data_IF_576079062653
#
_entry.id   IF_576079062653
#
_cell.length_a   1.000
_cell.length_b   1.000
_cell.length_c   1.000
_cell.angle_alpha   90.00
_cell.angle_beta   90.00
_cell.angle_gamma   90.00
#
_symmetry.space_group_name_H-M   'P 1'
#
loop_
_entity.id
_entity.type
_entity.pdbx_description
1 polymer ?
#
# COMPACT_ATOMS: atom_id res chain seq x y z
N UNK A 1 -21.99 -3.81 17.44
CA UNK A 1 -20.80 -3.09 16.35
C UNK A 1 -21.84 -1.90 15.52
N UNK A 2 -21.02 -0.74 15.85
CA UNK A 2 -22.09 0.56 15.13
C UNK A 2 -22.11 0.10 13.46
N UNK A 3 -22.75 0.47 12.77
CA UNK A 3 -23.17 0.40 11.30
C UNK A 3 -22.29 1.32 10.60
N UNK A 4 -21.82 0.45 9.21
CA UNK A 4 -20.76 1.12 8.64
C UNK A 4 -19.45 1.13 9.07
N UNK A 5 -18.89 0.17 10.27
CA UNK A 5 -17.82 0.18 10.36
C UNK A 5 -17.04 -0.75 9.81
N UNK A 6 -15.97 -0.77 8.99
CA UNK A 6 -15.30 -2.05 8.26
C UNK A 6 -14.77 -2.96 8.79
N UNK A 7 -14.93 -3.80 8.91
CA UNK A 7 -13.79 -5.04 9.34
C UNK A 7 -13.57 -6.02 8.70
N UNK A 8 -12.68 -6.55 8.86
CA UNK A 8 -11.61 -7.81 8.56
C UNK A 8 -12.87 -9.21 8.61
N UNK A 9 -12.87 -9.58 7.47
CA UNK A 9 -13.20 -10.95 7.24
C UNK A 9 -13.23 -12.20 6.55
N UNK A 10 -13.11 -12.94 7.44
CA UNK A 10 -11.67 -14.10 6.33
C UNK A 10 -12.35 -15.16 4.95
N UNK A 11 -13.71 -14.64 4.86
CA UNK A 11 -14.21 -15.09 3.38
C UNK A 11 -14.17 -14.33 2.47
N UNK A 12 -15.02 -14.47 1.19
CA UNK A 12 -15.09 -13.50 -0.36
C UNK A 12 -16.30 -13.28 0.45
N UNK A 13 -17.06 -14.53 0.51
CA UNK A 13 -19.10 -14.12 0.34
C UNK A 13 -19.09 -13.22 1.83
N UNK A 14 -19.56 -12.35 2.09
CA UNK A 14 -20.23 -11.90 3.02
C UNK A 14 -21.06 -12.81 4.08
N UNK A 15 -21.66 -12.90 5.64
CA UNK A 15 -22.96 -13.25 5.88
C UNK A 15 -23.33 -12.27 5.59
N UNK A 16 -25.08 -13.10 5.83
CA UNK A 16 -25.96 -12.34 4.92
C UNK A 16 -26.57 -11.16 6.30
N UNK A 17 -27.02 -10.35 5.67
CA UNK A 17 -26.64 -8.54 6.59
C UNK A 17 -25.72 -7.80 6.30
N UNK A 18 -24.40 -8.57 5.67
CA UNK A 18 -23.48 -7.31 5.41
C UNK A 18 -23.00 -7.40 4.28
N UNK A 19 -22.39 -6.12 3.81
CA UNK A 19 -21.92 -5.66 2.15
C UNK A 19 -20.45 -5.51 2.27
N UNK A 20 -19.56 -5.75 1.78
CA UNK A 20 -18.64 -5.85 0.64
C UNK A 20 -18.11 -4.63 0.71
N UNK A 21 -16.96 -4.06 1.04
CA UNK A 21 -16.55 -2.69 0.84
C UNK A 21 -15.40 -2.66 -0.74
N UNK A 22 -16.19 -3.27 -1.84
CA UNK A 22 -16.28 -3.49 -3.27
C UNK A 22 -16.25 -2.32 -4.19
N UNK A 23 -16.74 -1.32 -3.82
CA UNK A 23 -17.11 -0.14 -4.31
C UNK A 23 -18.81 0.09 -5.07
N UNK A 24 -19.64 -1.05 -4.04
CA UNK A 24 -20.82 -1.19 -4.38
C UNK A 24 -21.86 -0.47 -4.00
N UNK A 25 -22.58 0.30 -4.68
CA UNK A 25 -23.56 1.02 -4.34
C UNK A 25 -25.25 0.24 -3.84
N UNK A 26 -25.75 1.30 -2.89
CA UNK A 26 -27.04 0.92 -1.98
C UNK A 26 -27.75 1.37 -1.93
N UNK A 27 -29.05 1.57 -1.27
CA UNK A 27 -29.93 2.12 -1.49
C UNK A 27 -30.94 2.90 0.20
N UNK A 28 -30.70 4.33 0.39
CA UNK A 28 -31.24 4.19 1.78
C UNK A 28 -32.60 3.96 2.35
N UNK A 29 -33.61 3.29 0.99
CA UNK A 29 -34.93 2.67 1.60
C UNK A 29 -34.42 0.95 2.58
N UNK A 30 -33.35 0.79 1.77
CA UNK A 30 -33.03 -0.87 2.53
C UNK A 30 -31.83 -0.81 3.21
N UNK A 31 -31.20 0.76 3.65
CA UNK A 31 -30.06 0.99 4.39
C UNK A 31 -30.14 1.88 4.97
N UNK A 32 -31.15 2.70 5.56
CA UNK A 32 -31.36 3.96 5.92
C UNK A 32 -30.30 4.25 6.97
N UNK A 33 -29.66 3.51 7.95
CA UNK A 33 -28.49 4.27 9.01
C UNK A 33 -27.19 4.18 8.18
N UNK A 34 -26.84 3.04 7.12
CA UNK A 34 -25.44 2.53 6.48
C UNK A 34 -25.77 4.19 5.58
N UNK A 35 -26.69 4.60 5.36
CA UNK A 35 -26.62 5.98 4.81
C UNK A 35 -26.50 6.98 5.11
N UNK A 36 -26.68 7.27 6.45
CA UNK A 36 -26.34 8.42 7.38
C UNK A 36 -24.65 8.32 7.26
N UNK A 37 -23.91 7.35 7.42
CA UNK A 37 -22.83 6.91 7.52
C UNK A 37 -22.00 7.15 6.23
N UNK A 38 -22.39 6.73 5.14
CA UNK A 38 -21.87 6.81 3.82
C UNK A 38 -23.08 7.65 3.25
N UNK A 39 -23.15 8.77 2.85
CA UNK A 39 -24.48 9.81 2.16
C UNK A 39 -24.13 9.41 0.57
N UNK A 40 -22.95 8.97 -0.27
CA UNK A 40 -23.11 8.83 -1.42
C UNK A 40 -23.71 7.74 -1.82
N UNK A 41 -24.64 7.11 -0.61
CA UNK A 41 -25.13 5.47 -0.74
C UNK A 41 -24.18 4.57 -1.62
N UNK A 42 -23.03 4.67 -1.79
CA UNK A 42 -21.61 3.73 -2.29
C UNK A 42 -20.28 3.61 -1.15
N UNK A 43 -20.49 2.30 -0.99
CA UNK A 43 -18.98 1.83 -0.19
C UNK A 43 -17.86 2.45 -0.84
N UNK A 44 -16.91 2.36 -0.10
CA UNK A 44 -15.33 2.57 -0.52
C UNK A 44 -15.10 1.26 -1.02
N UNK A 45 -14.11 1.26 -1.82
CA UNK A 45 -13.39 -0.10 -3.03
C UNK A 45 -12.21 -0.02 -2.03
N UNK A 46 -11.96 -0.91 -1.18
CA UNK A 46 -10.93 -1.17 -0.22
C UNK A 46 -10.16 -2.52 -0.35
N UNK A 47 -10.22 -2.82 -2.05
CA UNK A 47 -9.84 -4.34 -2.06
C UNK A 47 -8.33 -3.76 -2.71
N UNK A 48 -7.58 -4.27 -2.08
CA UNK A 48 -5.88 -4.03 -1.64
C UNK A 48 -5.50 -2.94 -0.85
N UNK A 49 -6.49 -2.33 -0.49
CA UNK A 49 -6.25 -0.63 0.34
C UNK A 49 -5.75 -1.09 1.64
N UNK A 50 -5.15 -0.25 2.36
CA UNK A 50 -5.02 0.71 3.70
C UNK A 50 -5.45 1.40 4.21
N UNK A 51 -6.61 1.55 4.96
CA UNK A 51 -7.11 1.76 6.02
C UNK A 51 -5.82 2.96 7.10
N UNK A 52 -6.26 3.52 6.38
CA UNK A 52 -5.20 5.17 7.52
C UNK A 52 -5.91 5.65 8.43
N UNK A 53 -5.47 6.09 9.50
CA UNK A 53 -6.62 7.57 10.58
C UNK A 53 -6.21 8.54 9.93
N UNK A 54 -7.36 9.03 9.66
CA UNK A 54 -7.62 10.78 9.47
C UNK A 54 -7.34 11.60 10.20
N UNK A 55 -6.45 12.52 9.89
CA UNK A 55 -5.37 14.17 11.00
C UNK A 55 -6.38 14.82 11.32
N UNK A 56 -7.51 15.11 11.28
CA UNK A 56 -8.61 16.25 12.13
C UNK A 56 -7.59 16.75 13.08
N UNK A 57 -7.18 17.66 12.05
CA UNK A 57 -6.16 18.89 12.65
C UNK A 57 -4.52 18.63 13.33
N UNK A 58 -4.74 17.51 13.78
CA UNK A 58 -3.03 17.04 13.81
C UNK A 58 -1.75 17.52 13.30
N UNK A 59 -2.16 18.37 12.12
CA UNK A 59 -1.38 18.60 10.91
C UNK A 59 0.19 17.67 10.43
N UNK A 60 -0.17 16.45 10.66
CA UNK A 60 0.89 15.18 9.83
C UNK A 60 0.25 15.28 8.52
N UNK A 61 -0.93 15.03 8.21
CA UNK A 61 -1.19 14.41 6.57
C UNK A 61 -2.60 15.80 6.28
N UNK A 62 -1.83 17.06 5.91
CA UNK A 62 -2.95 18.31 5.97
C UNK A 62 -3.21 17.95 4.44
N UNK A 63 -4.51 18.16 4.48
CA UNK A 63 -5.39 18.69 3.59
C UNK A 63 -6.14 17.14 3.13
N UNK A 64 -5.62 15.99 3.81
CA UNK A 64 -6.13 14.65 3.59
C UNK A 64 -7.90 14.73 4.14
N UNK A 65 -8.75 14.62 3.20
CA UNK A 65 -10.09 14.09 3.64
C UNK A 65 -10.81 12.60 4.06
N UNK A 66 -11.56 12.78 4.48
CA UNK A 66 -12.42 11.34 5.13
C UNK A 66 -12.52 11.04 3.60
N UNK A 67 -12.37 9.33 3.62
CA UNK A 67 -12.67 8.37 2.30
C UNK A 67 -11.79 8.96 0.92
N UNK A 68 -11.02 9.50 0.98
CA UNK A 68 -10.39 10.17 -0.03
C UNK A 68 -8.81 8.97 -0.52
N UNK A 69 -9.11 8.68 -1.85
CA UNK A 69 -7.89 7.93 -2.08
C UNK A 69 -6.20 8.39 -2.36
N UNK A 70 -5.50 7.67 -1.78
CA UNK A 70 -3.94 8.46 -2.37
C UNK A 70 -2.66 7.23 -2.65
N UNK A 71 -2.71 7.65 -3.96
CA UNK A 71 -1.38 6.43 -4.47
C UNK A 71 -0.45 6.41 -3.43
N UNK A 72 0.60 5.50 -3.33
CA UNK A 72 1.18 4.99 -2.42
C UNK A 72 2.41 6.15 -2.64
N UNK A 73 3.31 6.22 -1.69
CA UNK A 73 4.45 6.65 -1.75
C UNK A 73 5.69 6.23 -2.66
N UNK A 74 6.33 7.11 -3.89
CA UNK A 74 7.33 6.56 -4.42
C UNK A 74 8.36 6.61 -3.64
N UNK A 75 9.25 5.31 -3.57
CA UNK A 75 9.73 5.02 -3.04
C UNK A 75 11.48 4.43 -3.43
N UNK A 76 11.96 4.44 -4.79
CA UNK A 76 12.56 4.14 -5.46
C UNK A 76 12.68 4.80 -7.17
N UNK A 77 13.51 5.25 -7.68
CA UNK A 77 13.61 5.41 -9.03
C UNK A 77 13.73 4.65 -10.03
N UNK A 78 13.11 4.37 -11.47
CA UNK A 78 13.71 3.82 -12.68
C UNK A 78 14.64 4.80 -13.45
N UNK A 79 15.59 4.06 -13.20
CA UNK A 79 16.81 4.52 -14.63
C UNK A 79 16.16 4.44 -15.94
N UNK A 80 16.77 5.88 -16.28
CA UNK A 80 15.79 5.80 -17.74
C UNK A 80 17.07 5.97 -18.59
N UNK A 81 17.93 5.31 -18.81
CA UNK A 81 18.97 5.21 -19.99
C UNK A 81 19.43 6.44 -20.79
N UNK A 82 19.83 7.48 -20.09
CA UNK A 82 20.54 8.03 -21.19
C UNK A 82 22.03 7.79 -21.34
N UNK A 83 22.81 6.87 -21.70
CA UNK A 83 24.15 6.34 -22.63
C UNK A 83 25.14 7.04 -21.75
N UNK A 84 25.21 7.26 -20.51
CA UNK A 84 26.40 7.44 -19.29
C UNK A 84 25.93 6.75 -17.98
N UNK A 85 26.93 6.22 -17.54
CA UNK A 85 26.72 5.47 -15.66
C UNK A 85 26.13 6.47 -14.91
N UNK A 86 25.13 6.23 -14.24
CA UNK A 86 24.35 6.62 -13.28
C UNK A 86 24.17 5.72 -12.51
N UNK A 87 24.65 6.20 -11.27
CA UNK A 87 24.18 5.46 -9.78
C UNK A 87 23.24 5.90 -9.02
N UNK A 88 22.13 5.60 -9.11
CA UNK A 88 20.95 6.26 -8.18
C UNK A 88 20.72 5.72 -7.13
N UNK A 89 20.93 5.57 -5.73
CA UNK A 89 20.09 5.62 -4.22
C UNK A 89 19.61 6.92 -3.62
N UNK A 90 18.82 5.84 -2.82
CA UNK A 90 18.19 6.52 -1.88
C UNK A 90 19.41 6.97 -0.76
N UNK A 91 19.63 7.74 0.06
CA UNK A 91 20.53 7.73 0.96
C UNK A 91 20.34 8.75 2.27
N UNK A 92 20.22 8.44 3.24
CA UNK A 92 20.48 10.43 4.46
C UNK A 92 22.53 10.54 4.83
N UNK A 93 22.69 10.32 3.62
CA UNK A 93 24.62 10.48 3.96
C UNK A 93 25.07 9.88 4.85
N UNK A 94 24.06 8.48 5.60
CA UNK A 94 24.82 7.79 6.64
C UNK A 94 24.49 6.43 6.62
N UNK A 95 25.38 5.79 7.27
CA UNK A 95 25.17 4.25 6.64
C UNK A 95 24.24 3.64 8.11
N UNK A 96 22.69 4.36 8.09
CA UNK A 96 22.33 4.21 9.18
C UNK A 96 20.53 3.67 8.12
N UNK A 97 20.32 2.61 8.39
CA UNK A 97 19.09 2.00 7.83
C UNK A 97 17.63 3.04 8.05
N UNK A 98 17.44 3.32 7.07
CA UNK A 98 15.90 4.25 7.22
C UNK A 98 14.94 3.53 7.80
N UNK A 99 14.68 2.39 8.34
CA UNK A 99 13.54 1.45 9.09
C UNK A 99 12.83 0.89 7.99
N UNK A 100 13.34 0.48 7.06
CA UNK A 100 12.85 -0.41 5.70
C UNK A 100 12.70 -1.92 6.49
N UNK A 101 11.90 -2.40 6.64
CA UNK A 101 11.58 -3.94 6.37
C UNK A 101 12.61 -4.85 5.77
N UNK A 102 13.28 -5.76 6.39
CA UNK A 102 14.26 -6.58 6.11
C UNK A 102 13.71 -7.16 4.95
N UNK A 103 14.29 -7.79 3.28
CA UNK A 103 14.04 -8.72 2.19
C UNK A 103 14.76 -9.88 2.67
N UNK A 104 13.99 -10.99 2.24
CA UNK A 104 14.49 -12.20 3.03
C UNK A 104 14.59 -13.29 1.27
N UNK A 105 15.75 -13.15 0.75
CA UNK A 105 15.86 -13.73 -0.49
C UNK A 105 14.61 -14.67 -1.21
N UNK A 106 14.78 -15.68 -0.27
CA UNK A 106 13.94 -17.00 -0.48
C UNK A 106 12.43 -16.63 -0.86
N UNK A 107 11.83 -15.66 -1.00
CA UNK A 107 10.57 -15.07 -0.65
C UNK A 107 10.53 -14.32 -2.16
N UNK A 108 11.53 -14.00 -2.72
CA UNK A 108 11.75 -13.12 -4.25
C UNK A 108 13.07 -14.16 -5.08
N UNK A 109 12.24 -15.41 -5.51
CA UNK A 109 12.81 -15.98 -6.55
C UNK A 109 13.26 -15.34 -7.91
N UNK A 110 14.28 -16.05 -8.33
CA UNK A 110 14.73 -15.27 -9.68
C UNK A 110 15.14 -13.79 -9.61
N UNK A 111 14.64 -13.15 -8.43
CA UNK A 111 15.58 -11.71 -8.70
C UNK A 111 16.70 -11.30 -8.57
N UNK A 112 17.58 -10.53 -9.07
CA UNK A 112 18.66 -9.95 -8.96
C UNK A 112 19.21 -8.22 -8.80
N UNK A 113 19.75 -8.02 -8.55
CA UNK A 113 20.57 -7.00 -8.56
C UNK A 113 21.64 -6.40 -9.55
N UNK A 114 21.58 -5.49 -9.97
CA UNK A 114 22.24 -4.84 -11.10
C UNK A 114 23.26 -3.69 -10.50
N UNK A 115 24.57 -3.67 -10.65
CA UNK A 115 25.08 -2.74 -9.84
C UNK A 115 26.33 -2.51 -11.33
N UNK A 116 26.78 -1.19 -11.05
CA UNK A 116 27.98 -1.05 -11.89
C UNK A 116 29.28 -1.36 -11.31
N UNK A 117 30.03 -1.47 -12.00
CA UNK A 117 31.49 -1.50 -11.84
C UNK A 117 32.12 -0.74 -11.78
N UNK A 118 33.03 0.15 -10.79
CA UNK A 118 33.88 0.99 -10.90
C UNK A 118 35.20 0.50 -11.28
N UNK A 119 35.57 1.22 -12.46
CA UNK A 119 36.95 1.45 -13.37
C UNK A 119 36.30 0.76 -14.18
N UNK A 120 35.50 -0.30 -14.94
CA UNK A 120 34.63 -0.83 -16.35
C UNK A 120 33.83 0.41 -16.91
N UNK A 121 34.55 1.22 -18.25
CA UNK A 121 33.76 1.52 -18.78
C UNK A 121 32.34 0.91 -19.22
N UNK A 122 31.06 0.85 -18.60
CA UNK A 122 29.53 0.27 -19.15
C UNK A 122 29.81 -1.18 -19.14
N UNK A 123 30.47 -1.14 -17.74
CA UNK A 123 30.40 -2.49 -17.22
C UNK A 123 29.23 -2.69 -16.03
N UNK A 124 28.69 -3.87 -16.24
CA UNK A 124 27.85 -4.12 -14.95
C UNK A 124 27.33 -5.30 -13.91
N UNK A 125 27.85 -6.37 -13.24
CA UNK A 125 27.68 -7.12 -12.50
C UNK A 125 26.44 -7.48 -12.21
N UNK A 126 25.57 -8.85 -11.88
CA UNK A 126 24.91 -9.49 -11.09
C UNK A 126 25.23 -9.49 -9.70
N UNK A 127 24.93 -9.46 -8.83
CA UNK A 127 24.48 -10.48 -7.64
C UNK A 127 23.14 -10.77 -7.39
N UNK A 128 23.17 -12.27 -6.55
CA UNK A 128 22.14 -12.35 -5.78
C UNK A 128 21.24 -11.56 -4.90
N UNK A 129 20.06 -11.30 -4.70
CA UNK A 129 19.35 -10.27 -4.07
C UNK A 129 20.12 -11.14 -2.36
N UNK A 130 20.64 -9.86 -1.59
CA UNK A 130 20.83 -9.68 -0.56
C UNK A 130 19.80 -8.45 -0.17
N UNK A 131 19.14 -9.02 1.45
CA UNK A 131 18.82 -7.90 2.11
C UNK A 131 19.49 -6.80 3.05
N UNK A 132 20.58 -6.66 2.87
CA UNK A 132 21.67 -5.52 2.42
C UNK A 132 21.63 -4.05 1.63
N UNK A 133 20.41 -4.76 0.42
CA UNK A 133 20.52 -3.76 -0.78
C UNK A 133 19.11 -3.69 -0.95
N UNK A 134 18.13 -3.84 -0.26
CA UNK A 134 16.66 -3.54 -0.69
C UNK A 134 15.56 -3.80 0.87
N UNK A 135 14.86 -2.93 0.68
CA UNK A 135 13.58 -2.87 1.65
C UNK A 135 12.58 -2.71 1.22
N UNK A 136 11.33 -3.21 2.26
CA UNK A 136 10.19 -3.81 1.67
C UNK A 136 9.37 -2.15 2.01
N UNK A 137 8.71 -2.02 0.86
CA UNK A 137 7.91 -0.37 1.25
C UNK A 137 6.44 -0.93 1.49
N UNK A 138 6.10 -2.08 0.89
CA UNK A 138 4.57 -2.57 1.83
C UNK A 138 4.91 -3.58 2.88
N UNK A 139 4.06 -3.13 4.09
CA UNK A 139 3.97 -3.94 5.03
C UNK A 139 3.47 -5.43 4.76
N UNK A 140 3.72 -6.06 5.48
CA UNK A 140 3.67 -7.89 5.56
C UNK A 140 2.08 -7.85 5.79
N UNK A 141 1.22 -8.24 5.10
CA UNK A 141 -0.22 -8.46 5.20
C UNK A 141 -0.90 -10.05 5.01
N UNK A 142 -1.95 -10.25 5.91
CA UNK A 142 -2.75 -10.99 5.18
C UNK A 142 -4.02 -10.50 4.93
N UNK A 143 -4.44 -11.13 3.65
CA UNK A 143 -5.60 -10.46 2.78
C UNK A 143 -6.95 -10.84 3.66
N UNK A 144 -8.06 -10.23 3.79
CA UNK A 144 -9.16 -10.07 4.53
C UNK A 144 -9.83 -9.73 3.49
N UNK A 145 -11.31 -10.16 3.67
CA UNK A 145 -12.72 -9.02 2.94
C UNK A 145 -12.91 -8.25 3.82
N UNK A 146 -12.82 -6.51 3.59
CA UNK A 146 -13.28 -5.29 4.79
C UNK A 146 -14.93 -5.69 4.26
N UNK A 147 -15.83 -5.83 5.33
CA UNK A 147 -16.93 -5.71 5.14
C UNK A 147 -17.82 -5.00 5.93
N UNK A 148 -19.12 -4.22 5.95
CA UNK A 148 -19.67 -3.45 7.07
C UNK A 148 -20.83 -4.15 6.85
N UNK A 149 -21.59 -3.87 8.20
CA UNK A 149 -22.85 -4.48 8.96
C UNK A 149 -24.00 -3.46 8.12
N UNK A 150 -24.79 -3.61 7.74
CA UNK A 150 -25.87 -2.85 6.70
C UNK A 150 -26.55 -2.14 7.81
N UNK A 151 -27.62 -3.09 8.92
CA UNK A 151 -28.42 -2.80 9.51
C UNK A 151 -27.69 -3.20 10.93
#
# INVERSE_FOLDING_TARGET
MPVGVPVPWPTATPPAGWLQCNGATFTKEQYPVLARVYPTLRLPDLRGEFIRGWDDGRKIDEGRKLLSWQKGTLVGGHDDNDSSLDISYMSNGNNIDYGGDKVFAGNYRSDYLWYAILGGTNSRAKAELNGAFFNITRPRNIAFNYIVRAA
#
